data_IF_878655904743
#
_entry.id   IF_878655904743
#
_cell.length_a   1.000
_cell.length_b   1.000
_cell.length_c   1.000
_cell.angle_alpha   90.00
_cell.angle_beta   90.00
_cell.angle_gamma   90.00
#
_symmetry.space_group_name_H-M   'P 1'
#
loop_
_entity.id
_entity.type
_entity.pdbx_description
1 polymer ?
#
# COMPACT_ATOMS: atom_id res chain seq x y z
N UNK A 1 47.82 -48.58 1.79
CA UNK A 1 48.07 -48.37 0.25
C UNK A 1 47.11 -47.93 -0.51
N UNK A 2 48.07 -46.19 -0.47
CA UNK A 2 47.29 -45.29 -1.40
C UNK A 2 47.31 -45.01 -2.62
N UNK A 3 46.28 -44.99 -3.49
CA UNK A 3 46.40 -43.88 -4.65
C UNK A 3 45.10 -44.10 -5.42
N UNK A 4 44.61 -42.91 -4.86
CA UNK A 4 42.88 -42.64 -6.29
C UNK A 4 43.68 -41.42 -6.95
N UNK A 5 44.18 -41.33 -8.37
CA UNK A 5 44.28 -40.46 -8.71
C UNK A 5 42.85 -40.04 -9.59
N UNK A 6 42.47 -38.21 -10.26
CA UNK A 6 41.52 -37.58 -10.38
C UNK A 6 41.60 -37.67 -12.09
N UNK A 7 40.68 -38.00 -12.99
CA UNK A 7 40.67 -38.07 -14.48
C UNK A 7 40.75 -36.60 -14.84
N UNK A 8 42.12 -35.98 -15.22
CA UNK A 8 41.41 -34.91 -16.76
C UNK A 8 40.91 -35.26 -17.55
N UNK A 9 39.45 -34.62 -17.59
CA UNK A 9 39.34 -34.87 -19.67
C UNK A 9 40.36 -33.78 -19.86
N UNK A 10 41.05 -33.93 -21.18
CA UNK A 10 41.37 -33.53 -22.18
C UNK A 10 40.62 -33.27 -23.21
N UNK A 11 40.19 -31.80 -23.73
CA UNK A 11 39.33 -31.96 -24.95
C UNK A 11 39.94 -30.45 -25.98
N UNK A 12 40.34 -31.12 -27.07
CA UNK A 12 41.17 -30.12 -27.57
C UNK A 12 40.53 -28.90 -28.07
N UNK A 13 41.67 -27.96 -28.58
CA UNK A 13 41.70 -27.03 -29.65
C UNK A 13 40.70 -27.45 -30.88
N UNK A 14 40.10 -26.37 -31.91
CA UNK A 14 40.30 -26.52 -32.94
C UNK A 14 39.69 -24.59 -33.23
N UNK A 15 40.51 -24.49 -34.22
CA UNK A 15 40.44 -23.18 -34.96
C UNK A 15 39.76 -22.51 -35.75
N UNK A 16 39.66 -21.28 -35.88
CA UNK A 16 38.97 -21.06 -36.88
C UNK A 16 37.62 -21.08 -37.89
N UNK A 17 36.58 -20.27 -38.05
CA UNK A 17 35.95 -19.47 -38.29
C UNK A 17 35.05 -18.47 -38.84
N UNK A 18 35.67 -16.99 -39.30
CA UNK A 18 35.55 -16.00 -39.38
C UNK A 18 34.57 -15.56 -40.09
N UNK A 19 33.50 -15.28 -40.07
CA UNK A 19 32.51 -14.70 -40.90
C UNK A 19 33.00 -13.31 -41.45
N UNK A 20 32.46 -12.61 -42.12
CA UNK A 20 32.92 -11.54 -43.04
C UNK A 20 32.14 -10.47 -42.21
N UNK A 21 32.91 -9.29 -42.01
CA UNK A 21 31.95 -7.98 -41.18
C UNK A 21 31.49 -7.24 -42.38
N UNK A 22 30.50 -6.97 -42.60
CA UNK A 22 29.33 -6.18 -43.64
C UNK A 22 29.44 -4.78 -42.91
N UNK A 23 30.34 -3.46 -43.25
CA UNK A 23 30.14 -2.80 -42.85
C UNK A 23 29.03 -2.01 -43.47
N UNK A 24 27.68 -1.74 -43.13
CA UNK A 24 26.87 -0.56 -42.96
C UNK A 24 26.97 0.09 -42.32
N UNK A 25 26.99 1.29 -42.75
CA UNK A 25 26.51 2.52 -42.20
C UNK A 25 25.46 2.80 -42.27
N UNK A 26 24.68 2.46 -41.23
CA UNK A 26 23.55 3.04 -40.97
C UNK A 26 23.52 4.52 -39.80
N UNK A 27 23.76 5.82 -40.56
CA UNK A 27 23.58 6.96 -39.71
C UNK A 27 22.74 6.92 -39.06
N UNK A 28 22.59 6.08 -37.69
CA UNK A 28 21.84 6.60 -36.34
C UNK A 28 21.86 8.38 -35.67
N UNK A 29 21.09 9.11 -36.96
CA UNK A 29 20.32 10.62 -36.22
C UNK A 29 19.97 9.87 -34.74
N UNK A 30 21.30 10.46 -34.00
CA UNK A 30 20.72 10.13 -32.39
C UNK A 30 19.47 11.13 -32.51
N UNK A 31 18.39 11.45 -32.88
CA UNK A 31 17.69 12.34 -32.16
C UNK A 31 17.26 12.75 -31.09
N UNK A 32 18.01 13.03 -29.97
CA UNK A 32 18.42 13.47 -28.51
C UNK A 32 17.18 13.71 -28.43
N UNK A 33 16.04 13.18 -27.92
CA UNK A 33 14.49 13.98 -27.70
C UNK A 33 15.58 15.05 -26.54
N UNK A 34 14.90 16.44 -27.53
CA UNK A 34 15.35 17.35 -26.53
C UNK A 34 13.56 17.68 -26.09
N UNK A 35 12.96 16.84 -24.86
CA UNK A 35 12.23 17.37 -24.29
C UNK A 35 12.97 17.68 -22.99
N UNK A 36 13.78 18.53 -22.80
CA UNK A 36 14.18 18.99 -21.28
C UNK A 36 13.97 20.14 -21.54
N UNK A 37 11.84 19.89 -21.49
CA UNK A 37 11.30 21.43 -20.93
C UNK A 37 12.31 21.45 -19.58
N UNK A 38 12.27 22.60 -19.67
CA UNK A 38 12.82 23.42 -18.36
C UNK A 38 11.69 23.05 -17.35
N UNK A 39 11.34 22.48 -16.57
CA UNK A 39 10.28 22.20 -15.39
C UNK A 39 10.69 23.05 -14.46
N UNK A 40 10.36 24.53 -14.87
CA UNK A 40 10.36 25.37 -13.48
C UNK A 40 9.69 24.57 -12.32
N UNK A 41 10.68 23.77 -11.92
CA UNK A 41 10.04 23.27 -10.57
C UNK A 41 9.62 24.28 -9.90
N UNK A 42 8.35 24.65 -9.45
CA UNK A 42 8.08 25.34 -8.35
C UNK A 42 9.06 23.97 -7.08
N UNK A 43 10.35 24.43 -6.94
CA UNK A 43 10.80 23.52 -5.67
C UNK A 43 11.22 24.71 -4.66
N UNK A 44 11.28 24.14 -3.86
CA UNK A 44 11.27 24.94 -2.54
C UNK A 44 12.96 24.76 -2.58
N UNK A 45 13.42 25.45 -3.19
CA UNK A 45 15.19 25.69 -3.01
C UNK A 45 14.96 26.68 -1.79
N UNK A 46 15.65 26.73 -1.00
CA UNK A 46 15.72 26.63 0.56
C UNK A 46 15.14 28.37 0.88
N UNK A 47 14.56 28.72 2.20
CA UNK A 47 13.84 29.75 2.71
C UNK A 47 15.18 30.68 2.17
N UNK A 48 15.04 31.66 1.30
CA UNK A 48 16.17 33.07 0.97
C UNK A 48 15.27 33.42 2.59
N UNK A 49 16.30 33.53 3.68
CA UNK A 49 16.00 35.06 4.77
C UNK A 49 15.06 35.43 4.23
N UNK A 50 13.16 35.63 4.68
CA UNK A 50 12.85 36.56 4.29
C UNK A 50 13.45 37.74 4.67
N UNK A 51 13.46 38.74 3.83
CA UNK A 51 13.03 40.26 3.86
C UNK A 51 11.38 40.39 3.75
N UNK A 52 11.83 40.56 5.02
CA UNK A 52 9.97 41.06 5.42
C UNK A 52 9.12 41.66 4.34
N UNK A 53 9.98 42.03 3.29
CA UNK A 53 9.26 42.85 2.56
C UNK A 53 8.53 42.19 1.17
N UNK A 54 9.01 41.08 0.99
CA UNK A 54 8.76 40.10 -0.69
C UNK A 54 8.10 39.03 -0.47
N UNK A 55 7.59 38.33 0.82
CA UNK A 55 6.89 37.06 1.28
C UNK A 55 5.31 37.28 0.67
N UNK A 56 4.71 38.72 0.48
CA UNK A 56 3.21 38.87 0.95
C UNK A 56 3.20 40.05 -0.56
N UNK A 57 3.93 39.69 -1.91
CA UNK A 57 3.55 40.22 -2.99
C UNK A 57 2.45 39.41 -3.67
N UNK A 58 1.11 39.31 -3.64
CA UNK A 58 0.33 39.03 -4.70
C UNK A 58 0.66 39.05 -6.08
N UNK A 59 0.87 37.88 -6.39
CA UNK A 59 1.11 37.22 -8.18
C UNK A 59 -0.32 37.80 -8.71
N UNK A 60 -0.29 39.18 -9.09
CA UNK A 60 -1.72 39.13 -9.75
C UNK A 60 -2.16 38.72 -10.45
N UNK A 61 -1.47 37.54 -11.60
CA UNK A 61 -2.22 36.49 -12.31
C UNK A 61 -2.64 35.52 -11.58
N UNK A 62 -1.89 35.56 -10.44
CA UNK A 62 -2.45 34.15 -9.68
C UNK A 62 -4.01 34.38 -9.35
N UNK A 63 -4.00 35.31 -8.49
CA UNK A 63 -5.18 36.30 -8.17
C UNK A 63 -6.60 36.29 -8.91
N UNK A 64 -6.40 37.38 -10.11
CA UNK A 64 -6.91 37.25 -11.07
C UNK A 64 -7.41 35.43 -11.59
N UNK A 65 -6.45 34.48 -11.57
CA UNK A 65 -7.04 32.88 -12.62
C UNK A 65 -7.68 32.76 -11.12
N UNK A 66 -7.72 32.71 -10.07
CA UNK A 66 -8.18 32.09 -8.91
C UNK A 66 -9.58 32.92 -8.68
N UNK A 67 -9.79 34.14 -9.03
CA UNK A 67 -11.07 35.35 -9.08
C UNK A 67 -11.88 34.36 -10.27
N UNK A 68 -11.13 33.96 -11.47
CA UNK A 68 -11.99 34.09 -12.25
C UNK A 68 -12.42 32.31 -11.61
N UNK A 69 -11.94 31.64 -11.66
CA UNK A 69 -11.90 29.85 -11.53
C UNK A 69 -12.13 30.23 -9.55
N UNK A 70 -13.18 30.28 -9.35
CA UNK A 70 -13.22 30.34 -7.65
C UNK A 70 -13.08 28.99 -7.08
N UNK A 71 -14.06 28.07 -8.33
CA UNK A 71 -14.21 26.45 -7.46
C UNK A 71 -13.18 26.13 -8.01
N UNK A 72 -12.11 26.36 -8.30
CA UNK A 72 -10.39 25.67 -9.10
C UNK A 72 -10.05 25.96 -7.99
N UNK A 73 -9.82 27.03 -7.51
CA UNK A 73 -8.91 27.77 -6.47
C UNK A 73 -9.31 27.30 -5.23
N UNK A 74 -10.42 27.25 -4.69
CA UNK A 74 -10.71 26.00 -3.52
C UNK A 74 -10.67 24.31 -3.96
N UNK A 75 -10.37 24.10 -4.77
CA UNK A 75 -10.09 22.39 -5.01
C UNK A 75 -9.07 22.63 -5.28
N UNK A 76 -7.91 22.82 -5.39
CA UNK A 76 -6.53 23.30 -6.06
C UNK A 76 -6.55 22.68 -7.19
N UNK A 77 -6.83 22.83 -8.09
CA UNK A 77 -6.83 22.57 -9.41
C UNK A 77 -5.28 23.27 -10.26
N UNK A 78 -4.86 22.78 -11.07
CA UNK A 78 -3.68 23.59 -11.76
C UNK A 78 -4.39 24.07 -13.07
N UNK A 79 -4.29 25.16 -13.77
CA UNK A 79 -5.49 25.56 -14.85
C UNK A 79 -4.88 24.15 -16.29
N UNK A 80 -6.17 23.37 -16.74
CA UNK A 80 -6.15 22.76 -17.48
C UNK A 80 -6.46 23.68 -18.99
N UNK A 81 -5.54 23.84 -20.11
CA UNK A 81 -5.57 23.94 -20.98
C UNK A 81 -6.68 23.94 -21.97
N UNK A 82 -7.62 24.39 -22.60
CA UNK A 82 -8.73 24.16 -22.67
C UNK A 82 -9.27 23.03 -23.93
N UNK A 83 -9.28 22.06 -23.63
CA UNK A 83 -9.52 21.22 -24.48
C UNK A 83 -10.59 20.95 -25.29
N UNK A 84 -10.61 22.10 -26.49
CA UNK A 84 -11.66 22.60 -27.49
C UNK A 84 -10.86 24.05 -28.15
N UNK A 85 -11.03 23.94 -29.44
CA UNK A 85 -10.65 24.82 -30.04
C UNK A 85 -11.38 26.55 -29.71
N UNK A 86 -10.56 27.35 -30.35
CA UNK A 86 -10.65 28.87 -29.84
C UNK A 86 -12.22 29.62 -31.01
N UNK A 87 -12.94 28.82 -29.31
CA UNK A 87 -14.40 29.24 -29.91
C UNK A 87 -13.97 31.08 -29.88
N UNK A 88 -14.50 32.06 -30.31
CA UNK A 88 -14.03 33.33 -30.12
C UNK A 88 -15.15 33.45 -29.01
N UNK A 89 -14.79 33.75 -27.76
CA UNK A 89 -14.95 34.66 -26.81
C UNK A 89 -15.82 35.72 -27.03
N UNK A 90 -17.38 35.49 -26.64
CA UNK A 90 -18.59 36.46 -27.11
C UNK A 90 -17.97 37.72 -25.90
N UNK A 91 -17.63 38.94 -26.17
CA UNK A 91 -17.32 40.49 -25.54
C UNK A 91 -18.43 40.32 -24.54
N UNK A 92 -17.95 40.78 -23.24
CA UNK A 92 -18.76 41.15 -22.44
C UNK A 92 -20.11 42.47 -22.86
N UNK A 93 -20.71 42.77 -22.46
CA UNK A 93 -22.00 43.65 -22.65
C UNK A 93 -21.77 44.59 -21.23
N UNK A 94 -21.16 46.07 -21.72
CA UNK A 94 -21.49 46.99 -20.42
C UNK A 94 -22.69 46.92 -19.80
N UNK A 95 -22.50 47.02 -17.79
CA UNK A 95 -23.14 46.83 -17.01
C UNK A 95 -24.74 48.06 -17.19
N UNK A 96 -24.55 48.57 -17.89
CA UNK A 96 -25.45 49.65 -18.34
C UNK A 96 -26.41 49.32 -19.39
N UNK A 97 -26.34 48.32 -20.41
CA UNK A 97 -27.06 47.65 -21.69
C UNK A 97 -28.23 47.23 -21.04
N UNK A 98 -29.36 47.54 -22.02
CA UNK A 98 -30.74 47.09 -21.76
C UNK A 98 -30.86 45.72 -21.81
N UNK A 99 -30.10 44.44 -22.21
CA UNK A 99 -29.83 43.40 -22.44
C UNK A 99 -29.50 42.92 -20.74
N UNK A 100 -29.16 43.59 -20.12
CA UNK A 100 -28.23 42.88 -18.65
C UNK A 100 -29.12 42.22 -17.80
N UNK A 101 -30.64 42.46 -17.68
CA UNK A 101 -32.15 42.10 -16.79
C UNK A 101 -32.18 40.61 -17.29
N UNK A 102 -32.31 40.71 -18.79
CA UNK A 102 -32.64 39.13 -19.66
C UNK A 102 -30.81 38.40 -19.24
N UNK A 103 -29.59 38.75 -19.51
CA UNK A 103 -28.68 38.43 -18.65
C UNK A 103 -28.85 37.74 -17.50
N UNK A 104 -29.32 38.25 -16.71
CA UNK A 104 -29.15 38.39 -15.00
C UNK A 104 -30.27 37.11 -14.44
N UNK A 105 -31.57 37.28 -15.61
CA UNK A 105 -32.49 36.25 -15.75
C UNK A 105 -32.21 34.65 -16.18
N UNK A 106 -31.26 34.71 -17.27
CA UNK A 106 -30.18 33.70 -18.01
C UNK A 106 -29.84 33.30 -16.47
N UNK A 107 -28.61 33.73 -15.97
CA UNK A 107 -27.72 33.61 -15.16
C UNK A 107 -28.51 33.10 -13.93
N UNK A 108 -29.56 33.46 -13.56
CA UNK A 108 -30.75 32.91 -12.56
C UNK A 108 -31.31 31.59 -13.37
N UNK A 109 -31.80 31.72 -14.25
CA UNK A 109 -32.11 30.41 -15.19
C UNK A 109 -30.79 29.06 -15.33
N UNK A 110 -29.67 29.85 -15.75
CA UNK A 110 -28.15 28.41 -15.84
C UNK A 110 -28.12 28.29 -14.21
N UNK A 111 -27.94 29.23 -13.09
CA UNK A 111 -27.68 28.23 -12.09
C UNK A 111 -28.51 27.40 -11.09
N UNK A 112 -30.39 27.98 -11.30
CA UNK A 112 -31.16 27.12 -11.06
C UNK A 112 -31.17 25.72 -11.78
N UNK A 113 -30.71 25.74 -13.13
CA UNK A 113 -30.33 24.75 -14.22
C UNK A 113 -29.14 23.53 -13.74
N UNK A 114 -28.31 24.34 -13.03
CA UNK A 114 -27.07 23.75 -12.36
C UNK A 114 -27.06 23.24 -10.80
N UNK A 115 -28.40 24.04 -10.18
CA UNK A 115 -28.55 23.63 -8.70
C UNK A 115 -29.38 22.69 -9.08
N UNK A 116 -30.49 22.19 -10.07
CA UNK A 116 -31.38 21.44 -10.46
C UNK A 116 -30.03 20.11 -11.12
N UNK A 117 -28.81 20.17 -11.39
CA UNK A 117 -27.85 19.45 -12.54
C UNK A 117 -27.35 18.70 -11.06
N UNK A 118 -27.36 18.84 -10.01
CA UNK A 118 -27.01 17.72 -8.81
C UNK A 118 -26.74 16.65 -9.01
N UNK A 119 -27.71 15.68 -10.05
CA UNK A 119 -27.30 14.18 -10.70
C UNK A 119 -27.52 14.65 -11.72
N UNK A 120 -26.20 15.95 -12.56
CA UNK A 120 -26.04 15.06 -14.08
C UNK A 120 -24.83 15.32 -13.79
N UNK A 121 -24.08 13.87 -14.44
CA UNK A 121 -22.43 13.77 -14.30
C UNK A 121 -21.68 15.07 -15.39
N UNK A 122 -20.86 16.06 -15.06
CA UNK A 122 -20.12 16.28 -15.95
C UNK A 122 -18.84 15.14 -16.31
N UNK A 123 -19.33 14.93 -17.62
CA UNK A 123 -18.45 13.48 -18.19
C UNK A 123 -16.73 13.80 -17.29
N UNK A 124 -16.31 12.42 -16.74
CA UNK A 124 -15.37 12.14 -16.64
C UNK A 124 -14.68 13.37 -14.29
N UNK A 125 -15.85 13.57 -14.48
CA UNK A 125 -16.02 13.95 -12.75
C UNK A 125 -17.12 13.24 -11.80
N UNK A 126 -16.54 12.35 -11.17
CA UNK A 126 -17.10 11.65 -10.16
C UNK A 126 -16.90 12.29 -8.71
N UNK A 127 -18.50 11.98 -8.34
CA UNK A 127 -18.27 12.53 -6.67
C UNK A 127 -18.33 11.22 -5.40
N UNK A 128 -16.98 11.13 -5.24
CA UNK A 128 -16.96 10.06 -4.07
C UNK A 128 -16.46 10.70 -2.64
N UNK A 129 -17.39 10.48 -1.42
CA UNK A 129 -17.38 10.55 -0.53
C UNK A 129 -17.02 12.28 0.05
N UNK A 130 -18.18 12.88 -1.10
CA UNK A 130 -17.93 14.58 -1.03
C UNK A 130 -16.68 14.95 -1.85
N UNK A 131 -15.61 14.20 -2.34
CA UNK A 131 -14.75 15.00 -2.77
C UNK A 131 -14.91 14.62 -4.76
N UNK A 132 -15.01 15.68 -5.11
CA UNK A 132 -14.85 15.67 -6.58
C UNK A 132 -13.65 14.98 -7.14
N UNK A 133 -13.69 14.12 -7.79
CA UNK A 133 -12.35 12.95 -8.56
C UNK A 133 -12.54 13.18 -10.16
N UNK A 134 -11.72 13.65 -10.71
CA UNK A 134 -11.47 14.05 -12.02
C UNK A 134 -10.51 13.00 -12.44
N UNK A 135 -11.20 12.21 -13.29
CA UNK A 135 -10.32 10.96 -14.44
C UNK A 135 -9.71 11.23 -15.06
N UNK A 136 -9.79 12.28 -15.84
CA UNK A 136 -8.47 12.70 -16.31
C UNK A 136 -7.17 13.13 -15.67
N UNK A 137 -7.51 14.09 -14.82
CA UNK A 137 -6.38 14.49 -13.76
C UNK A 137 -5.70 13.34 -13.11
N UNK A 138 -6.24 12.67 -12.25
CA UNK A 138 -6.08 11.21 -11.83
C UNK A 138 -5.42 9.98 -12.72
N UNK A 139 -5.58 10.09 -13.45
CA UNK A 139 -5.02 9.33 -15.00
C UNK A 139 -3.48 9.69 -15.16
N UNK A 140 -3.20 11.20 -15.16
CA UNK A 140 -2.17 11.71 -14.73
C UNK A 140 -0.61 11.46 -13.84
N UNK A 141 -1.07 11.75 -12.42
CA UNK A 141 -1.07 11.01 -11.53
C UNK A 141 -0.66 10.01 -10.97
N UNK A 142 -1.93 9.00 -11.57
CA UNK A 142 -1.40 7.62 -11.23
C UNK A 142 -0.78 6.98 -12.40
N UNK A 143 -0.71 7.19 -13.17
CA UNK A 143 -0.27 6.16 -14.55
C UNK A 143 1.10 6.90 -14.98
N UNK A 144 1.89 7.61 -14.35
CA UNK A 144 3.20 8.47 -15.03
C UNK A 144 4.10 7.39 -15.82
N UNK A 145 3.58 6.60 -16.22
CA UNK A 145 3.88 5.76 -17.37
C UNK A 145 3.31 4.43 -17.91
N UNK A 146 2.62 4.69 -18.90
CA UNK A 146 1.33 4.02 -19.22
C UNK A 146 1.96 2.60 -20.44
N UNK A 147 2.96 3.02 -21.02
CA UNK A 147 3.25 2.02 -21.33
C UNK A 147 4.31 1.16 -21.30
N UNK A 148 4.10 1.25 -19.81
CA UNK A 148 5.21 0.32 -18.62
C UNK A 148 4.19 -0.68 -18.45
N UNK A 149 2.97 0.26 -18.26
CA UNK A 149 1.75 -0.53 -17.53
C UNK A 149 0.85 -1.54 -18.59
N UNK A 150 1.11 -1.15 -19.65
CA UNK A 150 0.74 -2.25 -20.89
C UNK A 150 1.58 -3.12 -21.21
N UNK A 151 2.58 -3.16 -21.17
CA UNK A 151 3.94 -4.16 -21.41
C UNK A 151 3.69 -5.25 -20.06
N UNK A 152 3.47 -4.52 -18.70
CA UNK A 152 2.89 -5.20 -17.54
C UNK A 152 1.94 -5.91 -17.62
N UNK A 153 1.10 -5.33 -18.21
CA UNK A 153 -0.51 -6.18 -17.91
C UNK A 153 -0.48 -7.47 -19.10
N UNK A 154 -0.34 -7.16 -20.26
CA UNK A 154 -0.01 -7.94 -21.23
C UNK A 154 1.06 -9.06 -20.92
N UNK A 155 2.02 -9.14 -20.21
CA UNK A 155 2.63 -10.27 -19.58
C UNK A 155 1.85 -10.47 -18.05
N UNK A 156 1.02 -10.22 -17.47
CA UNK A 156 0.12 -10.64 -16.34
C UNK A 156 -1.17 -11.49 -17.14
N UNK A 157 -1.92 -10.85 -18.21
CA UNK A 157 -2.56 -11.79 -18.77
C UNK A 157 -2.26 -13.07 -19.65
N UNK A 158 -1.00 -12.77 -20.39
CA UNK A 158 0.09 -14.29 -20.80
C UNK A 158 0.02 -15.51 -19.88
N UNK A 159 0.44 -15.08 -18.35
CA UNK A 159 0.77 -15.80 -17.48
C UNK A 159 -0.58 -15.89 -17.06
N UNK A 160 -1.53 -15.63 -17.10
CA UNK A 160 -2.95 -16.26 -16.34
C UNK A 160 -3.70 -16.83 -17.60
N UNK A 161 -3.46 -16.78 -18.86
CA UNK A 161 -3.90 -17.43 -19.99
C UNK A 161 -3.11 -18.91 -19.64
N UNK A 162 -1.62 -19.03 -19.88
CA UNK A 162 -0.86 -20.24 -19.49
C UNK A 162 -1.50 -21.45 -18.41
N UNK A 163 -1.78 -20.18 -17.03
CA UNK A 163 -2.03 -21.21 -16.10
C UNK A 163 -4.11 -21.93 -16.11
N UNK A 164 -4.39 -21.38 -17.07
CA UNK A 164 -5.87 -21.89 -17.62
C UNK A 164 -6.84 -21.24 -16.40
N UNK A 165 -6.20 -20.01 -15.89
CA UNK A 165 -7.52 -18.82 -14.73
C UNK A 165 -6.81 -19.81 -13.10
N UNK A 166 -6.36 -20.97 -13.34
CA UNK A 166 -5.82 -21.50 -12.20
C UNK A 166 -5.07 -20.32 -10.87
N UNK A 167 -5.55 -20.00 -10.34
CA UNK A 167 -5.26 -19.49 -9.31
C UNK A 167 -4.27 -20.01 -7.86
N UNK A 168 -3.04 -19.61 -7.78
CA UNK A 168 -1.81 -19.89 -6.74
C UNK A 168 -2.85 -19.58 -5.53
N UNK A 169 -2.29 -20.80 -4.50
CA UNK A 169 -3.25 -20.24 -3.19
C UNK A 169 -3.25 -18.82 -2.60
N UNK A 170 -1.57 -18.31 -2.53
CA UNK A 170 -1.48 -16.90 -2.34
C UNK A 170 -2.35 -15.92 -3.22
N UNK A 171 -1.97 -16.00 -4.28
CA UNK A 171 -3.45 -15.16 -5.12
C UNK A 171 -4.57 -15.31 -4.42
N UNK A 172 -4.92 -16.42 -4.38
CA UNK A 172 -6.25 -16.52 -3.69
C UNK A 172 -6.56 -16.08 -2.17
N UNK A 173 -5.72 -16.24 -1.79
CA UNK A 173 -5.40 -15.34 -0.32
C UNK A 173 -5.69 -14.79 -0.19
N UNK A 174 -4.58 -13.33 -1.18
CA UNK A 174 -4.61 -12.37 -1.45
C UNK A 174 -5.97 -11.58 -2.00
N UNK A 175 -6.85 -12.61 -2.27
CA UNK A 175 -8.11 -12.43 -3.18
C UNK A 175 -9.37 -11.97 -1.93
N UNK A 176 -9.25 -13.22 -0.80
CA UNK A 176 -10.21 -13.56 -0.03
C UNK A 176 -9.95 -12.97 1.77
N UNK A 177 -8.76 -12.75 1.69
CA UNK A 177 -8.35 -11.90 3.15
C UNK A 177 -8.18 -10.43 3.06
N UNK A 178 -8.24 -9.84 4.20
CA UNK A 178 -8.50 -8.26 3.72
C UNK A 178 -6.81 -8.47 4.77
N UNK A 179 -5.99 -7.71 4.17
CA UNK A 179 -4.69 -7.27 5.06
C UNK A 179 -4.20 -5.45 5.03
N UNK A 180 -3.74 -4.96 6.25
CA UNK A 180 -3.37 -3.63 5.76
C UNK A 180 -1.94 -3.55 6.50
N UNK A 181 -1.17 -2.87 6.02
CA UNK A 181 0.08 -2.72 6.26
C UNK A 181 0.37 -1.30 6.70
N UNK A 182 0.34 -0.96 8.11
CA UNK A 182 0.62 0.34 8.34
C UNK A 182 1.91 0.35 9.17
N UNK A 183 2.74 1.88 8.83
CA UNK A 183 3.97 2.41 8.64
C UNK A 183 4.19 3.65 9.91
N UNK A 184 4.42 3.53 11.05
CA UNK A 184 5.17 4.91 11.84
C UNK A 184 5.88 5.30 11.54
N UNK A 185 5.73 6.96 12.07
CA UNK A 185 6.43 7.68 11.52
C UNK A 185 7.87 7.35 12.57
N UNK A 186 9.00 7.84 12.04
CA UNK A 186 10.21 7.74 13.31
C UNK A 186 10.02 8.26 14.96
N UNK A 187 10.25 6.96 15.49
CA UNK A 187 9.93 6.95 16.91
C UNK A 187 11.40 7.69 17.48
N UNK A 188 11.42 8.45 18.40
CA UNK A 188 12.78 8.71 18.81
C UNK A 188 13.46 7.06 20.10
N UNK A 189 13.24 6.03 19.52
CA UNK A 189 14.07 5.05 20.57
C UNK A 189 14.81 4.38 19.58
N UNK A 190 14.83 3.06 20.13
CA UNK A 190 16.30 1.72 20.05
C UNK A 190 15.26 0.63 19.43
N UNK A 191 15.35 0.30 18.67
CA UNK A 191 15.22 -1.19 17.77
C UNK A 191 14.92 -1.79 18.87
N UNK A 192 16.19 -2.48 19.59
CA UNK A 192 15.57 -3.34 20.92
C UNK A 192 14.50 -2.89 22.39
N UNK A 193 14.44 -1.86 22.27
CA UNK A 193 13.34 -1.11 23.15
C UNK A 193 12.21 -0.80 22.73
N UNK A 194 12.16 -0.74 21.15
CA UNK A 194 10.18 -0.58 20.67
C UNK A 194 10.20 -2.43 20.34
N UNK A 195 11.16 -3.03 20.11
CA UNK A 195 11.35 -4.53 19.55
C UNK A 195 10.71 -5.14 20.49
N UNK A 196 10.75 -4.87 21.88
CA UNK A 196 9.63 -5.53 23.26
C UNK A 196 8.37 -5.04 23.11
N UNK A 197 8.06 -3.63 22.83
CA UNK A 197 6.43 -3.37 22.97
C UNK A 197 6.06 -4.07 21.58
N UNK A 198 7.02 -4.17 20.76
CA UNK A 198 5.97 -4.68 18.92
C UNK A 198 5.86 -6.38 19.60
N UNK A 199 6.75 -7.21 20.05
CA UNK A 199 6.42 -8.58 20.35
C UNK A 199 5.12 -8.51 21.33
N UNK A 200 5.33 -7.62 22.36
CA UNK A 200 3.84 -7.37 23.51
C UNK A 200 2.35 -7.36 22.58
N UNK A 201 2.43 -6.86 21.50
CA UNK A 201 1.42 -6.45 20.96
C UNK A 201 1.01 -7.65 19.55
N UNK A 202 2.23 -8.03 19.33
CA UNK A 202 1.98 -9.74 18.31
C UNK A 202 0.86 -10.36 18.56
N UNK A 203 0.38 -10.83 17.68
CA UNK A 203 -0.51 -11.01 18.26
C UNK A 203 -1.86 -11.31 18.90
N UNK A 204 -2.02 -10.37 19.49
CA UNK A 204 -3.47 -9.66 20.30
C UNK A 204 -4.45 -8.91 18.93
N UNK A 205 -5.70 -8.96 19.49
CA UNK A 205 -6.91 -8.03 18.99
C UNK A 205 -6.65 -6.84 19.47
N UNK A 206 -6.59 -6.01 18.00
CA UNK A 206 -5.99 -4.53 18.07
C UNK A 206 -6.96 -3.97 19.26
N UNK A 207 -7.74 -4.28 20.04
CA UNK A 207 -8.65 -3.27 20.76
C UNK A 207 -7.75 -3.68 22.47
N UNK A 208 -7.71 -5.23 22.65
CA UNK A 208 -6.42 -5.71 23.72
C UNK A 208 -5.13 -5.01 23.24
N UNK A 209 -4.63 -4.65 22.41
CA UNK A 209 -3.39 -4.17 22.12
C UNK A 209 -3.15 -2.54 22.50
N UNK A 210 -4.41 -1.80 22.17
CA UNK A 210 -4.56 -0.48 22.49
C UNK A 210 -4.92 -0.39 23.99
N UNK A 211 -5.51 -1.29 24.97
CA UNK A 211 -5.72 -1.29 25.63
C UNK A 211 -4.04 -1.70 27.01
N UNK A 212 -3.67 -2.78 26.22
CA UNK A 212 -2.64 -2.45 26.50
C UNK A 212 -1.59 -1.81 26.74
N UNK A 213 -1.08 -0.92 25.72
CA UNK A 213 -0.88 0.16 25.45
C UNK A 213 -1.07 1.59 26.40
N UNK A 214 -2.68 1.61 26.63
CA UNK A 214 -3.01 2.89 27.72
C UNK A 214 -2.43 2.50 28.92
N UNK A 215 -2.03 1.25 29.22
CA UNK A 215 -1.61 1.08 30.98
C UNK A 215 -0.22 0.70 30.87
N UNK A 216 0.34 1.05 29.80
CA UNK A 216 2.35 0.24 29.71
C UNK A 216 3.00 1.65 30.19
N UNK A 217 3.72 1.58 31.28
CA UNK A 217 4.65 2.25 31.83
C UNK A 217 5.73 3.15 30.57
N UNK A 218 6.17 2.41 29.30
CA UNK A 218 6.77 2.59 28.66
C UNK A 218 6.71 3.99 28.04
N UNK A 219 7.62 4.78 28.09
CA UNK A 219 7.41 5.97 27.35
C UNK A 219 6.84 5.59 26.16
N UNK A 220 7.79 5.18 25.17
CA UNK A 220 7.09 4.61 23.80
C UNK A 220 5.59 3.91 23.43
N UNK A 221 4.89 4.21 24.43
CA UNK A 221 3.73 3.09 24.21
C UNK A 221 2.63 4.39 24.10
N UNK A 222 3.23 5.52 24.65
CA UNK A 222 2.30 6.65 23.63
C UNK A 222 2.41 6.39 22.89
N UNK A 223 2.81 6.94 21.72
CA UNK A 223 3.62 6.75 20.06
C UNK A 223 2.76 5.71 19.50
N UNK A 224 3.22 4.05 20.19
CA UNK A 224 2.24 3.15 19.68
C UNK A 224 1.13 3.04 19.97
N UNK A 225 0.31 3.73 20.45
CA UNK A 225 -1.51 3.69 21.07
C UNK A 225 -1.61 4.66 20.19
N UNK A 226 -1.25 5.97 19.52
CA UNK A 226 -1.58 6.57 18.29
C UNK A 226 -1.12 6.17 17.62
N UNK A 227 0.24 5.50 16.78
CA UNK A 227 0.00 4.40 15.54
C UNK A 227 -0.92 3.36 15.71
N UNK A 228 -1.36 2.76 16.53
CA UNK A 228 -2.65 1.58 16.51
C UNK A 228 -4.09 2.23 16.58
N UNK A 229 -4.34 3.72 16.51
CA UNK A 229 -5.24 4.48 16.70
C UNK A 229 -5.61 4.55 14.87
N UNK A 230 -4.55 4.91 14.64
CA UNK A 230 -4.32 5.37 13.71
C UNK A 230 -4.38 4.06 12.44
N UNK A 231 -4.00 3.29 12.66
CA UNK A 231 -3.82 2.24 12.01
C UNK A 231 -5.18 1.33 12.32
N UNK A 232 -6.01 1.37 12.87
CA UNK A 232 -7.15 0.83 13.00
C UNK A 232 -7.78 1.72 11.84
N UNK A 233 -8.12 3.44 11.66
CA UNK A 233 -8.82 4.11 10.93
C UNK A 233 -8.62 4.09 9.59
N UNK A 234 -7.13 3.87 9.55
CA UNK A 234 -7.08 3.39 8.32
C UNK A 234 -7.26 1.86 7.51
N UNK A 235 -7.26 1.03 9.02
CA UNK A 235 -8.02 -0.56 7.79
C UNK A 235 -9.38 -0.05 7.95
N UNK A 236 -10.32 0.15 8.46
CA UNK A 236 -11.42 0.70 8.28
C UNK A 236 -11.64 0.95 7.01
N UNK A 237 -11.15 2.55 6.95
CA UNK A 237 -11.20 3.09 5.99
C UNK A 237 -10.79 2.82 4.55
N UNK A 238 -9.53 2.12 4.60
CA UNK A 238 -8.97 1.86 2.86
C UNK A 238 -9.14 0.22 2.92
N UNK A 239 -9.42 -0.29 3.66
CA UNK A 239 -9.51 -1.83 3.28
C UNK A 239 -10.89 -2.44 3.96
N UNK A 240 -11.54 -1.96 4.37
CA UNK A 240 -12.87 -2.31 4.93
C UNK A 240 -13.23 -3.54 6.21
N UNK A 241 -11.86 -3.29 6.74
CA UNK A 241 -11.84 -4.01 7.55
C UNK A 241 -12.88 -4.14 9.05
N UNK A 242 -13.11 -5.11 9.76
CA UNK A 242 -13.97 -4.34 11.15
C UNK A 242 -15.09 -4.04 10.83
N UNK A 243 -15.97 -4.27 9.66
CA UNK A 243 -16.90 -3.39 9.84
C UNK A 243 -18.42 -5.11 9.82
N UNK A 244 -18.23 -5.79 9.95
CA UNK A 244 -19.45 -7.01 9.34
C UNK A 244 -20.01 -6.73 10.63
N UNK A 245 -20.06 -6.82 12.07
CA UNK A 245 -20.51 -6.84 13.07
C UNK A 245 -21.83 -5.77 12.74
N UNK A 246 -21.53 -4.20 12.29
CA UNK A 246 -22.44 -3.68 11.86
C UNK A 246 -23.69 -3.82 10.65
N UNK A 247 -23.01 -4.71 10.13
CA UNK A 247 -23.70 -5.15 8.83
C UNK A 247 -24.79 -6.43 9.26
N UNK A 248 -24.21 -7.13 9.86
CA UNK A 248 -25.16 -8.09 10.53
C UNK A 248 -26.29 -7.91 11.72
N UNK A 249 -26.09 -6.73 12.21
CA UNK A 249 -27.14 -6.00 13.57
C UNK A 249 -28.25 -5.15 12.50
N UNK A 250 -27.78 -4.49 11.37
CA UNK A 250 -29.07 -4.01 10.78
C UNK A 250 -29.57 -5.17 9.46
N UNK A 251 -29.10 -6.69 9.21
CA UNK A 251 -29.75 -7.50 8.94
C UNK A 251 -30.80 -8.22 9.91
N UNK A 252 -30.29 -7.84 11.09
CA UNK A 252 -30.76 -8.64 12.49
C UNK A 252 -32.31 -7.81 12.58
N UNK A 253 -32.45 -6.95 12.09
CA UNK A 253 -33.97 -6.09 12.47
C UNK A 253 -34.77 -6.61 11.59
N UNK A 254 -34.52 -7.75 10.57
CA UNK A 254 -36.19 -8.06 10.39
C UNK A 254 -36.34 -9.30 10.97
N UNK A 255 -37.51 -9.18 11.70
CA UNK A 255 -38.10 -10.02 12.91
C UNK A 255 -37.82 -11.45 12.66
N UNK A 256 -37.12 -12.15 12.10
CA UNK A 256 -37.74 -13.42 11.68
C UNK A 256 -36.57 -14.80 12.15
N UNK A 257 -35.80 -14.38 13.16
CA UNK A 257 -35.20 -15.84 13.50
C UNK A 257 -34.40 -14.99 14.91
N UNK A 258 -34.68 -15.89 15.97
CA UNK A 258 -34.48 -15.35 17.48
C UNK A 258 -33.04 -16.27 17.41
N UNK A 259 -33.35 -17.57 16.95
CA UNK A 259 -32.46 -18.90 17.26
C UNK A 259 -31.14 -18.75 16.42
N UNK A 260 -30.50 -18.04 15.72
CA UNK A 260 -29.34 -18.12 15.38
C UNK A 260 -28.31 -18.27 16.24
N UNK A 261 -28.00 -19.22 17.19
CA UNK A 261 -26.77 -19.15 18.17
C UNK A 261 -25.53 -18.61 17.37
N UNK A 262 -25.46 -17.55 18.55
CA UNK A 262 -23.83 -17.23 19.20
C UNK A 262 -22.50 -18.05 18.54
N UNK A 263 -22.10 -18.42 17.09
CA UNK A 263 -21.39 -19.00 16.77
C UNK A 263 -20.19 -18.45 17.07
N UNK A 264 -19.82 -18.63 18.60
CA UNK A 264 -18.29 -18.32 18.96
C UNK A 264 -17.03 -19.67 18.49
N UNK A 265 -16.76 -19.30 17.31
CA UNK A 265 -15.44 -20.60 17.26
C UNK A 265 -14.64 -20.40 18.57
N UNK A 266 -14.16 -21.53 18.92
CA UNK A 266 -12.93 -21.85 19.86
C UNK A 266 -11.52 -21.95 18.88
N UNK A 267 -10.69 -21.27 18.55
CA UNK A 267 -9.02 -21.79 17.97
C UNK A 267 -8.49 -22.34 18.65
N UNK A 268 -7.39 -22.98 18.44
CA UNK A 268 -6.09 -22.75 18.96
C UNK A 268 -5.07 -21.59 18.15
N UNK A 269 -4.48 -21.19 18.38
CA UNK A 269 -3.56 -20.45 18.29
C UNK A 269 -2.17 -21.20 17.29
N UNK A 270 -1.60 -20.55 17.27
CA UNK A 270 0.21 -20.91 16.58
C UNK A 270 0.59 -21.61 18.08
N UNK A 271 0.74 -20.59 19.13
CA UNK A 271 1.17 -20.84 19.94
C UNK A 271 0.63 -21.57 21.27
N UNK A 272 -0.42 -22.32 20.70
CA UNK A 272 -1.13 -23.09 21.43
C UNK A 272 -2.04 -22.72 22.48
N UNK A 273 -2.40 -21.52 22.41
CA UNK A 273 -3.35 -21.04 23.02
C UNK A 273 -4.41 -21.06 22.73
N UNK A 274 -6.12 -21.54 23.44
CA UNK A 274 -7.43 -21.34 23.29
C UNK A 274 -7.51 -19.88 22.99
N UNK A 275 -8.26 -19.43 21.64
CA UNK A 275 -8.99 -18.10 21.41
C UNK A 275 -10.48 -18.14 21.01
N UNK A 276 -11.54 -17.73 21.83
CA UNK A 276 -12.97 -17.69 21.74
C UNK A 276 -13.51 -16.38 20.86
N UNK A 277 -13.42 -16.63 19.60
CA UNK A 277 -13.82 -15.64 18.03
C UNK A 277 -15.37 -15.31 18.32
N UNK A 278 -16.21 -14.31 18.18
CA UNK A 278 -17.33 -13.94 18.25
C UNK A 278 -17.72 -13.23 16.93
N UNK A 279 -16.80 -12.89 16.63
CA UNK A 279 -16.50 -11.96 15.24
C UNK A 279 -15.46 -12.08 14.70
N UNK A 280 -15.54 -12.67 13.30
CA UNK A 280 -14.49 -13.15 11.68
C UNK A 280 -14.31 -12.02 11.22
N UNK A 281 -14.54 -10.88 11.41
CA UNK A 281 -14.10 -9.68 10.96
C UNK A 281 -13.29 -8.66 11.75
N UNK A 282 -13.42 -9.16 12.94
CA UNK A 282 -12.51 -8.18 14.35
C UNK A 282 -11.16 -8.48 13.89
N UNK A 283 -10.59 -7.15 13.65
CA UNK A 283 -9.22 -6.90 13.92
C UNK A 283 -7.55 -7.28 14.35
N UNK A 284 -7.08 -7.97 14.44
CA UNK A 284 -6.08 -8.37 15.06
C UNK A 284 -4.47 -7.91 14.65
N UNK A 285 -3.50 -7.93 15.28
CA UNK A 285 -2.20 -7.46 14.71
C UNK A 285 -1.42 -9.16 14.29
N UNK A 286 -1.55 -9.07 13.20
CA UNK A 286 -0.87 -10.84 12.92
C UNK A 286 0.97 -10.56 12.82
N UNK A 287 1.13 -9.25 12.02
CA UNK A 287 2.98 -9.29 12.34
C UNK A 287 3.00 -7.83 13.49
N UNK A 288 4.00 -7.61 14.18
CA UNK A 288 4.46 -6.22 14.03
C UNK A 288 6.09 -6.49 14.32
N UNK A 289 6.65 -5.43 13.46
CA UNK A 289 7.90 -5.50 14.07
C UNK A 289 8.84 -3.83 13.86
N UNK A 290 10.02 -3.76 14.29
CA UNK A 290 10.59 -2.78 13.99
C UNK A 290 11.95 -2.18 12.67
N UNK A 291 11.12 -1.22 12.34
CA UNK A 291 13.00 -0.75 11.22
C UNK A 291 13.56 0.35 12.10
N UNK A 292 14.93 0.20 11.61
CA UNK A 292 15.69 1.23 11.75
C UNK A 292 15.87 2.52 10.98
N UNK A 293 15.85 3.30 11.58
CA UNK A 293 15.54 5.03 11.24
C UNK A 293 17.24 5.97 10.93
N UNK A 294 17.29 7.02 10.72
CA UNK A 294 18.23 7.64 10.83
C UNK A 294 18.79 7.64 12.06
N UNK A 295 20.41 8.18 12.03
CA UNK A 295 20.94 7.87 13.68
C UNK A 295 21.17 9.51 13.64
N UNK A 296 20.86 10.08 14.90
CA UNK A 296 21.86 11.34 15.22
C UNK A 296 23.30 11.03 15.85
N UNK A 297 23.91 12.08 15.84
CA UNK A 297 25.29 11.65 16.04
C UNK A 297 25.74 12.88 17.02
N UNK A 298 26.36 12.57 18.10
CA UNK A 298 26.42 13.07 19.62
C UNK A 298 27.81 13.17 20.28
N UNK A 299 29.02 14.18 20.36
CA UNK A 299 30.31 13.87 20.99
C UNK A 299 29.91 13.58 22.15
N UNK A 300 30.53 12.36 22.59
CA UNK A 300 30.81 11.56 24.07
C UNK A 300 32.26 12.22 24.66
N UNK A 301 32.05 13.25 25.58
CA UNK A 301 33.74 13.41 25.71
C UNK A 301 34.43 12.58 26.86
N UNK A 302 35.53 12.06 26.87
CA UNK A 302 35.94 11.24 28.11
C UNK A 302 37.09 11.83 28.70
N UNK A 303 37.37 11.27 29.73
CA UNK A 303 38.62 11.75 30.47
C UNK A 303 40.00 11.01 29.57
N UNK A 304 40.98 11.75 29.74
CA UNK A 304 42.38 11.59 29.03
C UNK A 304 41.78 11.90 26.90
N UNK A 305 41.59 12.88 27.07
CA UNK A 305 41.10 13.80 25.51
C UNK A 305 40.43 12.69 24.81
N UNK A 306 40.28 11.57 25.28
CA UNK A 306 38.96 10.58 24.11
C UNK A 306 37.66 11.21 23.61
N UNK A 307 37.79 10.78 22.57
CA UNK A 307 36.11 11.54 22.13
C UNK A 307 35.73 10.26 21.46
N UNK A 308 34.33 9.68 21.77
CA UNK A 308 33.63 8.75 21.11
C UNK A 308 32.46 9.69 20.50
N UNK A 309 31.47 8.97 19.46
CA UNK A 309 30.45 9.27 18.92
C UNK A 309 29.78 8.26 19.28
N UNK A 310 28.26 9.55 20.56
CA UNK A 310 27.53 8.05 20.39
C UNK A 310 26.22 8.61 19.36
N UNK A 311 25.65 7.78 18.82
CA UNK A 311 25.00 7.69 17.82
C UNK A 311 23.58 7.50 18.52
N UNK A 312 22.45 8.15 18.34
CA UNK A 312 21.34 8.58 19.18
C UNK A 312 20.30 7.57 17.66
N UNK A 313 19.53 7.02 18.16
CA UNK A 313 19.02 5.99 17.56
C UNK A 313 17.34 6.58 16.76
N UNK A 314 16.78 6.63 15.65
CA UNK A 314 15.64 6.74 15.56
C UNK A 314 14.91 5.38 14.86
N UNK A 315 13.61 5.07 15.44
CA UNK A 315 12.95 3.55 14.40
C UNK A 315 11.48 3.74 14.15
N UNK A 316 11.18 2.93 13.17
CA UNK A 316 9.70 2.99 13.00
C UNK A 316 9.35 1.35 13.30
N UNK A 317 7.84 1.67 13.53
CA UNK A 317 7.23 0.32 14.21
C UNK A 317 6.03 -0.17 12.95
N UNK A 318 6.19 -1.21 12.24
CA UNK A 318 5.32 -1.72 11.13
C UNK A 318 4.41 -2.72 11.56
N UNK A 319 3.23 -2.76 11.25
CA UNK A 319 2.46 -3.97 11.66
C UNK A 319 1.28 -3.41 10.28
N UNK A 320 0.90 -5.49 10.62
CA UNK A 320 0.32 -6.05 9.41
C UNK A 320 -1.50 -6.46 10.25
N UNK A 321 -2.01 -5.76 10.31
CA UNK A 321 -2.91 -5.97 10.85
C UNK A 321 -4.17 -6.77 9.63
N UNK A 322 -4.87 -7.79 10.13
CA UNK A 322 -5.39 -9.36 9.24
C UNK A 322 -7.05 -8.95 10.28
N UNK A 323 -8.21 -9.58 9.64
CA UNK A 323 -9.46 -10.36 10.05
C UNK A 323 -8.89 -11.28 11.01
N UNK A 324 -9.85 -11.94 11.90
CA UNK A 324 -9.77 -13.23 12.69
C UNK A 324 -10.53 -14.13 11.73
N UNK A 325 -10.93 -14.19 10.64
CA UNK A 325 -11.55 -14.76 9.59
C UNK A 325 -10.02 -15.82 8.85
N UNK A 326 -8.65 -14.98 9.22
CA UNK A 326 -7.35 -15.46 9.03
C UNK A 326 -6.73 -16.41 9.66
N UNK A 327 -7.44 -16.51 10.94
CA UNK A 327 -6.86 -17.54 12.30
C UNK A 327 -7.74 -18.58 12.13
N UNK A 328 -8.93 -18.54 12.15
CA UNK A 328 -9.98 -19.51 11.85
C UNK A 328 -9.25 -20.32 10.26
N UNK A 329 -9.19 -19.50 9.02
CA UNK A 329 -8.35 -20.62 8.41
C UNK A 329 -7.18 -21.30 8.30
N UNK A 330 -6.43 -20.81 9.29
CA UNK A 330 -5.23 -21.14 9.81
C UNK A 330 -4.89 -22.49 10.85
N UNK A 331 -5.78 -21.90 11.45
CA UNK A 331 -6.28 -23.47 12.40
C UNK A 331 -7.29 -24.26 11.79
N UNK A 332 -7.96 -24.06 10.95
CA UNK A 332 -8.35 -25.39 9.93
C UNK A 332 -7.79 -26.41 8.90
N UNK A 333 -6.95 -24.92 8.39
CA UNK A 333 -5.65 -26.06 7.64
C UNK A 333 -4.40 -26.70 8.54
N UNK A 334 -4.19 -26.43 9.84
CA UNK A 334 -3.79 -26.64 10.47
C UNK A 334 -3.99 -28.58 11.14
N UNK A 335 -5.73 -28.43 11.36
CA UNK A 335 -6.43 -28.98 12.01
C UNK A 335 -6.90 -30.29 11.20
N UNK A 336 -6.43 -29.88 9.85
CA UNK A 336 -6.55 -30.67 8.64
C UNK A 336 -5.63 -31.83 8.05
N UNK A 337 -3.87 -30.50 8.32
CA UNK A 337 -2.89 -31.42 8.30
C UNK A 337 -2.72 -32.29 9.60
N UNK A 338 -2.90 -31.77 10.53
CA UNK A 338 -3.04 -32.43 11.72
C UNK A 338 -4.23 -33.90 12.04
N UNK A 339 -4.93 -33.89 11.03
CA UNK A 339 -6.16 -35.09 10.52
C UNK A 339 -5.03 -35.88 9.72
N UNK A 340 -4.95 -35.40 8.88
CA UNK A 340 -3.99 -35.75 7.49
C UNK A 340 -2.86 -36.59 8.39
N UNK A 341 -1.84 -35.78 9.17
CA UNK A 341 -1.10 -36.71 9.60
C UNK A 341 -1.28 -38.09 9.96
N UNK A 342 -1.98 -37.63 11.49
CA UNK A 342 -2.61 -38.94 12.61
C UNK A 342 -3.10 -39.82 11.32
N UNK A 343 -3.66 -39.72 10.39
CA UNK A 343 -4.39 -40.74 9.70
C UNK A 343 -3.04 -41.27 8.98
N UNK A 344 -2.34 -40.81 7.93
CA UNK A 344 -1.43 -41.43 7.26
C UNK A 344 -0.37 -41.95 8.47
N UNK A 345 0.16 -41.31 9.49
CA UNK A 345 1.24 -41.81 10.32
C UNK A 345 0.58 -42.17 11.81
N UNK A 346 -0.45 -43.00 11.73
CA UNK A 346 -0.64 -43.99 13.31
C UNK A 346 0.47 -44.25 13.43
N UNK A 347 0.65 -44.00 14.91
CA UNK A 347 2.02 -44.74 15.40
C UNK A 347 1.80 -46.18 15.35
N UNK A 348 2.66 -46.89 14.66
CA UNK A 348 2.57 -48.63 15.06
C UNK A 348 3.79 -48.80 15.93
N UNK A 349 3.40 -49.46 17.01
CA UNK A 349 4.84 -50.48 16.94
C UNK A 349 5.70 -51.10 16.87
N UNK A 350 5.25 -52.15 15.39
CA UNK A 350 6.63 -52.13 14.82
C UNK A 350 6.01 -51.35 13.13
N UNK A 351 6.61 -50.57 12.87
CA UNK A 351 6.44 -49.81 11.47
C UNK A 351 7.67 -50.61 10.42
N UNK A 352 7.12 -50.74 9.35
CA UNK A 352 8.03 -51.07 8.17
C UNK A 352 8.86 -49.96 7.64
N UNK A 353 10.22 -50.46 7.91
CA UNK A 353 11.10 -49.05 7.47
C UNK A 353 11.16 -50.05 6.60
N UNK A 354 11.79 -48.76 4.99
CA UNK A 354 12.40 -48.96 3.96
C UNK A 354 13.86 -49.60 4.43
N UNK A 355 14.53 -50.78 4.07
CA UNK A 355 16.23 -50.89 3.95
C UNK A 355 16.70 -49.85 2.86
N UNK A 356 17.17 -49.03 3.81
CA UNK A 356 18.13 -47.84 3.51
C UNK A 356 19.27 -48.41 2.07
N UNK A 357 19.96 -49.43 2.50
CA UNK A 357 20.47 -50.08 1.73
C UNK A 357 20.74 -51.24 0.74
N UNK A 358 20.63 -50.85 -0.91
CA UNK A 358 20.69 -51.77 -1.62
C UNK A 358 22.16 -52.51 -2.00
N UNK A 359 21.94 -54.10 -1.78
CA UNK A 359 22.92 -54.74 -1.98
C UNK A 359 22.66 -55.91 -3.68
N UNK A 360 23.66 -55.98 -4.24
CA UNK A 360 23.44 -56.71 -5.46
C UNK A 360 22.91 -58.10 -5.50
N UNK A 361 23.00 -58.41 -4.44
CA UNK A 361 22.91 -59.98 -4.22
C UNK A 361 22.08 -59.94 -2.77
N UNK A 362 21.25 -60.81 -2.95
CA UNK A 362 19.74 -60.99 -2.20
C UNK A 362 20.17 -61.40 -0.81
N UNK A 363 19.82 -61.29 0.51
CA UNK A 363 20.31 -61.66 1.83
C UNK A 363 18.69 -61.76 2.55
N UNK A 364 17.61 -62.13 2.05
CA UNK A 364 17.11 -62.99 2.73
C UNK A 364 17.21 -63.82 3.43
#
# INVERSE_FOLDING_TARGET
MSLSAPSRRLASLCLSCNPPISTTTLAHRTRIPIDAALRRTLSSSQPRRADSTSSDKPNPILEEWKRKNPGDAAAGKRPSLPAGGLTPQSGDIAASSIFEDERRAQEQKDAEDAEGAEGEEEPGVMKVGGIRRNSEIMARLLDPNPAAREKWEKKMVVRSLRKGGRLNKALFLKRTEREHLSKSHNLKTSVKKLGMVARQIAGKTLDDAIVQMRFSKKKVAIEVLEQLEKARDEAVVMRGMGLGLVGASKSATDEANPAKDDKSLEIQLKDGKRHKISDSSAIYIDQAWVGRGPYGKLPDYRARGRVFIMRTPWTSLSLVLKEEATRVREFEEREEKRKKAVTRNVWKHLPDRPVQLQRQWYSW
#
